data_IF_709209565903
#
_entry.id   IF_709209565903
#
_cell.length_a   1.000
_cell.length_b   1.000
_cell.length_c   1.000
_cell.angle_alpha   90.00
_cell.angle_beta   90.00
_cell.angle_gamma   90.00
#
_symmetry.space_group_name_H-M   'P 1'
#
loop_
_entity.id
_entity.type
_entity.pdbx_description
1 polymer ?
#
# COMPACT_ATOMS: atom_id res chain seq x y z
N UNK A 1 15.33 -20.57 3.42
CA UNK A 1 14.31 -19.79 4.55
C UNK A 1 14.76 -18.37 3.88
N UNK A 2 13.51 -17.84 4.19
CA UNK A 2 13.69 -16.38 3.11
C UNK A 2 14.80 -15.43 4.06
N UNK A 3 15.18 -14.37 3.48
CA UNK A 3 16.08 -13.21 4.11
C UNK A 3 14.96 -12.16 4.54
N UNK A 4 13.67 -12.31 4.55
CA UNK A 4 12.53 -11.37 4.08
C UNK A 4 11.72 -11.76 5.42
N UNK A 5 11.46 -10.82 5.78
CA UNK A 5 10.02 -11.04 7.01
C UNK A 5 9.52 -9.96 6.67
N UNK A 6 7.88 -10.58 6.58
CA UNK A 6 6.76 -9.55 7.03
C UNK A 6 6.40 -9.44 8.33
N UNK A 7 6.18 -8.23 8.29
CA UNK A 7 5.84 -7.30 10.12
C UNK A 7 4.46 -6.54 9.62
N UNK A 8 3.74 -6.39 10.73
CA UNK A 8 1.80 -5.93 10.95
C UNK A 8 2.55 -4.70 11.85
N UNK A 9 3.42 -3.94 10.97
CA UNK A 9 3.43 -3.00 11.54
C UNK A 9 3.67 -1.31 10.67
N UNK A 10 3.62 0.12 11.03
CA UNK A 10 3.49 1.17 10.45
C UNK A 10 5.03 1.23 10.11
N UNK A 11 5.47 1.73 9.14
CA UNK A 11 7.06 2.39 8.80
C UNK A 11 7.18 3.39 9.70
N UNK A 12 8.41 3.80 9.86
CA UNK A 12 8.64 5.05 10.53
C UNK A 12 8.62 6.12 9.49
N UNK A 13 8.72 7.63 9.57
CA UNK A 13 8.35 8.26 8.29
C UNK A 13 9.90 8.01 7.10
N UNK A 14 10.85 8.04 8.01
CA UNK A 14 12.28 8.41 7.30
C UNK A 14 12.09 6.64 6.47
N UNK A 15 11.82 5.68 7.36
CA UNK A 15 11.82 3.96 6.37
C UNK A 15 10.54 4.40 5.29
N UNK A 16 9.42 4.97 5.69
CA UNK A 16 8.42 5.02 4.85
C UNK A 16 8.58 5.90 3.53
N UNK A 17 9.31 7.28 3.37
CA UNK A 17 9.90 8.05 2.15
C UNK A 17 10.79 7.62 1.62
N UNK A 18 12.09 6.99 2.21
CA UNK A 18 12.97 6.15 1.46
C UNK A 18 13.00 5.40 0.61
N UNK A 19 11.42 4.36 1.57
CA UNK A 19 11.03 3.11 0.21
C UNK A 19 10.52 3.60 -0.76
N UNK A 20 9.48 5.11 -0.69
CA UNK A 20 8.94 5.36 -1.61
C UNK A 20 9.55 6.22 -2.70
N UNK A 21 10.40 6.62 -2.23
CA UNK A 21 11.34 7.18 -3.58
C UNK A 21 12.24 6.33 -3.87
N UNK A 22 13.12 5.06 -3.67
CA UNK A 22 13.70 4.60 -4.27
C UNK A 22 12.75 3.41 -5.23
N UNK A 23 11.09 3.36 -4.87
CA UNK A 23 10.69 2.73 -5.94
C UNK A 23 9.80 3.84 -7.10
N UNK A 24 10.60 4.84 -6.63
CA UNK A 24 10.06 5.69 -8.24
C UNK A 24 8.57 6.53 -7.71
N UNK A 25 8.68 6.33 -6.19
CA UNK A 25 6.89 7.61 -5.83
C UNK A 25 7.68 8.66 -5.24
N UNK A 26 6.62 9.97 -4.80
CA UNK A 26 7.41 11.05 -4.72
C UNK A 26 7.54 10.87 -3.26
N UNK A 27 8.26 11.87 -2.44
CA UNK A 27 8.48 12.00 -1.51
C UNK A 27 7.20 13.08 -0.66
N UNK A 28 7.11 12.35 0.10
CA UNK A 28 5.90 13.00 1.41
C UNK A 28 6.69 14.21 2.29
N UNK A 29 5.71 15.20 2.40
CA UNK A 29 6.19 16.02 3.79
C UNK A 29 6.05 15.30 4.78
N UNK A 30 7.21 15.57 5.66
CA UNK A 30 7.80 14.57 6.82
C UNK A 30 6.53 15.08 7.91
N UNK A 31 5.55 16.63 8.30
CA UNK A 31 4.84 16.49 9.10
C UNK A 31 3.26 15.77 8.51
N UNK A 32 3.73 16.02 7.39
CA UNK A 32 2.02 15.27 6.58
C UNK A 32 1.75 13.84 7.26
N UNK A 33 3.32 13.08 6.38
CA UNK A 33 3.71 11.75 7.03
C UNK A 33 3.49 10.92 8.01
N UNK A 34 3.68 11.92 9.04
CA UNK A 34 3.40 11.72 10.52
C UNK A 34 2.32 11.67 11.10
N UNK A 35 1.21 12.71 10.58
CA UNK A 35 -0.06 12.44 10.97
C UNK A 35 -0.69 11.36 10.37
N UNK A 36 -0.32 10.74 8.84
CA UNK A 36 -1.10 10.05 7.71
C UNK A 36 -0.35 8.80 8.74
N UNK A 37 0.75 9.00 8.78
CA UNK A 37 1.11 6.94 9.19
C UNK A 37 0.43 6.97 10.38
N UNK A 38 -0.10 7.95 11.38
CA UNK A 38 -0.77 7.42 12.64
C UNK A 38 -1.88 7.11 13.02
N UNK A 39 -2.56 7.74 11.58
CA UNK A 39 -3.95 7.31 11.12
C UNK A 39 -4.34 6.23 10.50
N UNK A 40 -3.28 5.09 10.11
CA UNK A 40 -3.10 4.24 9.40
C UNK A 40 -4.46 2.93 10.21
N UNK A 41 -5.17 2.97 8.99
CA UNK A 41 -5.97 1.45 9.22
C UNK A 41 -4.95 -0.23 9.60
N UNK A 42 -4.38 -0.29 8.44
CA UNK A 42 -3.73 -1.43 8.73
C UNK A 42 -1.94 -1.45 7.69
N UNK A 43 -1.38 -1.95 8.29
CA UNK A 43 -0.09 -1.81 7.28
C UNK A 43 0.46 -2.84 7.49
N UNK A 44 1.54 -3.10 6.34
CA UNK A 44 3.01 -4.65 6.42
C UNK A 44 4.15 -3.69 6.43
N UNK A 45 4.89 -3.61 6.58
CA UNK A 45 6.27 -3.87 5.90
C UNK A 45 7.26 -5.32 5.93
N UNK A 46 7.67 -5.24 5.02
CA UNK A 46 8.81 -5.90 4.74
C UNK A 46 10.37 -5.42 4.70
N UNK A 47 10.73 -6.43 5.56
CA UNK A 47 12.09 -6.42 6.24
C UNK A 47 13.23 -7.36 5.73
N UNK A 48 14.45 -6.75 5.05
CA UNK A 48 15.53 -7.88 4.93
C UNK A 48 16.59 -7.41 5.86
N UNK A 49 16.82 -8.47 6.26
CA UNK A 49 18.05 -8.09 7.77
C UNK A 49 17.88 -6.76 8.61
N UNK A 50 16.93 -6.78 8.79
CA UNK A 50 16.23 -5.22 9.63
C UNK A 50 15.86 -4.12 9.10
N UNK A 51 16.09 -4.22 7.94
CA UNK A 51 16.00 -2.87 6.95
C UNK A 51 14.39 -2.95 6.28
N UNK A 52 14.00 -1.92 6.54
CA UNK A 52 12.51 -2.02 5.71
C UNK A 52 12.85 -1.45 4.39
N UNK A 53 12.38 -2.60 3.17
CA UNK A 53 12.60 -2.81 1.96
C UNK A 53 11.19 -2.73 1.01
N UNK A 54 10.03 -2.94 2.07
CA UNK A 54 8.99 -3.00 1.26
C UNK A 54 7.63 -2.27 1.96
N UNK A 55 6.70 -1.97 1.56
CA UNK A 55 5.56 -1.29 2.57
C UNK A 55 4.33 -1.60 1.51
N UNK A 56 3.20 -1.27 2.68
CA UNK A 56 1.86 -1.23 2.25
C UNK A 56 0.66 -1.09 2.89
N UNK A 57 -0.10 -0.09 2.91
CA UNK A 57 -1.19 0.64 3.87
C UNK A 57 -2.37 0.19 3.40
N UNK A 58 -3.06 0.06 4.55
CA UNK A 58 -4.41 0.43 4.21
C UNK A 58 -5.30 1.55 5.14
N UNK A 59 -6.11 2.12 4.33
CA UNK A 59 -6.26 3.60 5.15
C UNK A 59 -7.98 3.90 4.92
N UNK A 60 -8.77 4.72 5.26
CA UNK A 60 -10.27 4.69 5.16
C UNK A 60 -10.85 5.20 6.70
N UNK A 61 -12.13 5.25 6.49
CA UNK A 61 -12.69 5.59 8.01
C UNK A 61 -13.24 4.30 8.77
N UNK A 62 -12.73 3.08 8.25
CA UNK A 62 -13.26 2.14 9.18
C UNK A 62 -14.62 0.73 8.65
N UNK A 63 -15.06 1.49 8.16
CA UNK A 63 -16.30 0.74 7.91
C UNK A 63 -16.93 0.95 6.13
N UNK A 64 -16.82 2.29 5.25
CA UNK A 64 -17.61 2.46 4.41
C UNK A 64 -16.53 2.66 3.55
N UNK A 65 -15.22 2.80 3.56
CA UNK A 65 -14.69 3.37 2.16
C UNK A 65 -13.27 2.93 2.89
N UNK A 66 -12.27 1.99 1.91
CA UNK A 66 -10.69 1.99 2.38
C UNK A 66 -10.19 2.06 1.10
N UNK A 67 -9.39 2.20 1.50
CA UNK A 67 -8.13 2.69 0.06
C UNK A 67 -6.73 1.95 0.52
N UNK A 68 -6.44 0.88 -0.40
CA UNK A 68 -5.01 0.20 -0.89
C UNK A 68 -4.33 1.47 -0.90
N UNK A 69 -2.97 1.20 -0.64
CA UNK A 69 -1.94 2.57 -0.68
C UNK A 69 -0.57 2.62 -0.40
N UNK A 70 0.37 3.47 -1.04
CA UNK A 70 1.82 3.12 -0.60
C UNK A 70 2.54 1.33 -0.86
N UNK A 71 1.70 0.75 -1.93
CA UNK A 71 2.42 -0.40 -2.46
C UNK A 71 3.78 -0.07 -2.89
N UNK A 72 5.27 -0.35 -2.66
CA UNK A 72 6.58 -0.06 -3.11
C UNK A 72 7.46 -0.87 -2.19
N UNK A 73 8.49 -1.73 -3.38
CA UNK A 73 9.61 -2.06 -2.92
C UNK A 73 10.62 -1.63 -3.59
N UNK A 74 11.82 -1.43 -2.70
CA UNK A 74 12.56 -1.27 -3.23
C UNK A 74 13.57 -1.88 -4.07
N UNK A 75 14.03 -1.46 -5.43
CA UNK A 75 14.43 -1.96 -6.77
C UNK A 75 15.51 -3.55 -6.83
N UNK A 76 16.32 -2.81 -5.39
CA UNK A 76 17.25 -4.29 -5.74
C UNK A 76 16.36 -5.50 -4.89
N UNK A 77 14.93 -4.93 -4.20
CA UNK A 77 14.53 -6.29 -4.02
C UNK A 77 12.87 -6.75 -4.53
N UNK A 78 13.18 -6.29 -5.57
CA UNK A 78 12.29 -6.57 -6.56
C UNK A 78 12.09 -7.49 -7.73
N UNK A 79 10.79 -8.25 -7.97
CA UNK A 79 10.66 -9.35 -8.79
C UNK A 79 11.31 -10.75 -7.67
N UNK A 80 10.75 -10.39 -7.11
CA UNK A 80 10.89 -11.27 -5.78
C UNK A 80 9.71 -11.87 -4.98
N UNK A 81 9.12 -11.38 -5.52
CA UNK A 81 7.40 -11.77 -5.13
C UNK A 81 6.95 -11.11 -3.90
N UNK A 82 7.48 -10.17 -3.48
CA UNK A 82 7.29 -9.30 -2.02
C UNK A 82 6.19 -8.22 -2.14
N UNK A 83 6.02 -7.65 -3.49
CA UNK A 83 4.82 -7.06 -4.24
C UNK A 83 3.56 -8.11 -3.47
N UNK A 84 3.36 -9.17 -4.19
CA UNK A 84 2.07 -10.19 -4.04
C UNK A 84 1.99 -10.28 -2.45
N UNK A 85 3.26 -11.10 -1.67
CA UNK A 85 3.63 -10.89 -0.34
C UNK A 85 2.86 -9.73 0.56
N UNK A 86 3.13 -8.91 0.08
CA UNK A 86 2.17 -7.17 0.44
C UNK A 86 0.84 -7.69 0.56
N UNK A 87 0.53 -7.71 -0.58
CA UNK A 87 -0.92 -7.54 -1.23
C UNK A 87 -2.01 -8.23 -0.68
N UNK A 88 -1.23 -10.14 -0.27
CA UNK A 88 -1.64 -11.02 0.35
C UNK A 88 -2.07 -10.61 1.69
N UNK A 89 -1.24 -9.94 2.26
CA UNK A 89 -1.27 -9.56 3.64
C UNK A 89 -2.23 -8.92 3.41
N UNK A 90 -2.37 -7.55 3.10
CA UNK A 90 -3.69 -6.47 3.24
C UNK A 90 -5.17 -7.01 2.39
N UNK A 91 -5.20 -7.69 1.88
CA UNK A 91 -6.30 -8.44 1.34
C UNK A 91 -7.10 -9.34 2.48
N UNK A 92 -5.64 -10.08 3.16
CA UNK A 92 -6.46 -11.20 3.95
C UNK A 92 -7.28 -10.44 5.11
N UNK A 93 -6.50 -9.09 5.80
CA UNK A 93 -7.15 -8.40 6.57
C UNK A 93 -8.13 -7.65 6.20
N UNK A 94 -8.23 -7.36 4.86
CA UNK A 94 -9.52 -6.31 4.25
C UNK A 94 -10.88 -7.73 4.35
N UNK A 95 -10.22 -8.43 3.91
CA UNK A 95 -11.26 -10.10 4.16
C UNK A 95 -12.06 -9.85 5.33
N UNK A 96 -11.34 -10.43 6.41
CA UNK A 96 -11.89 -10.24 7.84
C UNK A 96 -12.63 -9.01 8.53
N UNK A 97 -11.97 -7.61 8.32
CA UNK A 97 -12.57 -6.73 8.93
C UNK A 97 -12.85 -5.81 7.88
N UNK A 98 -13.05 -5.29 6.94
CA UNK A 98 -14.17 -5.12 6.33
C UNK A 98 -15.33 -5.12 5.99
N UNK A 99 -16.10 -4.59 6.88
CA UNK A 99 -18.22 -4.57 6.74
C UNK A 99 -18.39 -4.79 5.42
N UNK A 100 -19.72 -5.57 4.90
CA UNK A 100 -20.57 -5.62 3.84
C UNK A 100 -20.76 -4.21 3.33
N UNK A 101 -20.87 -4.53 1.98
CA UNK A 101 -21.28 -3.10 1.42
C UNK A 101 -20.05 -1.76 1.19
N UNK A 102 -18.64 -2.27 2.26
CA UNK A 102 -17.67 -1.41 2.21
C UNK A 102 -16.89 -1.51 0.62
N UNK A 103 -16.71 -0.35 0.01
CA UNK A 103 -15.67 0.09 -1.44
C UNK A 103 -14.18 0.24 -0.54
N UNK A 104 -13.38 -0.55 -1.13
CA UNK A 104 -12.50 -0.45 -1.34
C UNK A 104 -11.75 -0.40 -2.61
N UNK A 105 -10.85 0.73 -2.65
CA UNK A 105 -10.15 1.59 -4.18
C UNK A 105 -8.62 1.39 -3.89
N UNK A 106 -8.20 1.58 -5.25
CA UNK A 106 -6.74 1.69 -4.86
C UNK A 106 -6.59 2.69 -6.38
N UNK A 107 -5.37 3.19 -6.59
CA UNK A 107 -4.84 3.71 -7.96
C UNK A 107 -3.76 2.65 -8.29
N UNK A 108 -3.70 2.54 -9.47
CA UNK A 108 -2.71 0.82 -10.08
C UNK A 108 -1.68 2.07 -10.79
N UNK A 109 -0.88 2.36 -10.02
CA UNK A 109 0.19 3.25 -10.77
C UNK A 109 1.14 2.45 -11.60
N UNK A 110 2.27 2.84 -12.76
CA UNK A 110 2.85 2.72 -13.66
C UNK A 110 1.77 1.65 -14.85
N UNK A 111 0.38 1.88 -14.67
CA UNK A 111 -0.61 1.08 -15.79
C UNK A 111 -0.42 -0.64 -15.61
N UNK A 112 -0.14 -0.66 -14.32
CA UNK A 112 -0.67 -2.23 -13.53
C UNK A 112 -1.74 -3.24 -13.42
N UNK A 113 -2.68 -2.55 -13.74
CA UNK A 113 -4.04 -3.24 -13.69
C UNK A 113 -4.31 -4.47 -13.05
N UNK A 114 -3.47 -5.74 -13.78
CA UNK A 114 -3.34 -7.30 -14.57
C UNK A 114 -3.19 -7.73 -12.79
N UNK A 115 -2.07 -6.95 -12.30
CA UNK A 115 -2.02 -7.51 -11.12
C UNK A 115 -2.72 -7.28 -9.56
N UNK A 116 -3.64 -6.61 -10.07
CA UNK A 116 -4.71 -6.32 -8.90
C UNK A 116 -5.97 -6.86 -9.31
N UNK A 117 -5.91 -6.99 -10.76
CA UNK A 117 -7.40 -7.68 -10.79
C UNK A 117 -7.17 -9.09 -10.37
N UNK A 118 -6.26 -9.65 -10.08
CA UNK A 118 -6.54 -11.37 -9.41
C UNK A 118 -6.94 -11.14 -7.93
N UNK A 119 -7.24 -9.65 -7.58
CA UNK A 119 -7.32 -9.64 -6.12
C UNK A 119 -9.02 -9.35 -6.09
N UNK A 120 -9.43 -9.18 -7.06
CA UNK A 120 -10.91 -8.72 -7.63
C UNK A 120 -11.31 -7.38 -7.90
N UNK A 121 -10.10 -6.07 -8.21
CA UNK A 121 -9.93 -5.03 -8.21
C UNK A 121 -10.51 -4.83 -9.81
N UNK A 122 -11.02 -3.67 -10.53
CA UNK A 122 -11.73 -3.57 -12.31
C UNK A 122 -11.59 -1.93 -11.51
N UNK A 123 -10.96 -1.92 -13.62
CA UNK A 123 -11.03 -0.84 -13.93
C UNK A 123 -12.25 0.02 -13.94
N UNK A 124 -11.93 1.26 -12.91
CA UNK A 124 -13.88 2.02 -12.92
C UNK A 124 -14.47 2.19 -13.97
N UNK A 125 -15.50 2.18 -14.23
CA UNK A 125 -16.17 2.31 -16.03
C UNK A 125 -16.24 4.37 -16.09
N UNK A 126 -15.93 4.36 -17.97
CA UNK A 126 -15.61 5.34 -18.03
C UNK A 126 -16.57 6.64 -17.86
N UNK A 127 -17.83 5.90 -17.21
CA UNK A 127 -19.03 7.16 -17.00
C UNK A 127 -18.88 7.27 -15.35
N UNK A 128 -17.96 6.72 -14.61
CA UNK A 128 -17.22 6.86 -13.41
C UNK A 128 -16.31 6.59 -12.77
N UNK A 129 -15.45 7.44 -13.67
CA UNK A 129 -13.81 7.14 -13.56
C UNK A 129 -13.47 7.79 -12.19
N UNK A 130 -12.20 7.38 -11.36
CA UNK A 130 -11.63 7.92 -10.82
C UNK A 130 -10.61 9.10 -10.99
N UNK A 131 -10.70 10.41 -10.05
CA UNK A 131 -9.88 11.56 -10.29
C UNK A 131 -9.08 11.87 -9.15
N UNK A 132 -7.93 12.72 -9.57
CA UNK A 132 -7.34 13.07 -8.04
C UNK A 132 -6.71 14.16 -8.32
N UNK A 133 -6.23 14.70 -7.31
CA UNK A 133 -5.40 16.10 -7.15
C UNK A 133 -4.36 16.16 -6.22
N UNK A 134 -3.51 16.82 -6.18
CA UNK A 134 -2.70 16.80 -4.95
C UNK A 134 -2.24 18.29 -4.69
N UNK A 135 -2.26 18.42 -3.36
CA UNK A 135 -2.02 19.58 -2.60
C UNK A 135 -0.82 20.42 -2.64
N UNK A 136 -0.61 22.05 -3.12
CA UNK A 136 0.68 22.02 -3.37
C UNK A 136 1.18 23.44 -2.19
#
# INVERSE_FOLDING_TARGET
MSDYDLTKRVPSVEDYNRVRVAAGLSEKDAEAARVGLANTIFSVCVENRGEVVGIGRVIGDGGLFFKVVDIAVAPEHQKRGLGRTIMDALMSWLTVNAPPTAFVSLIADEGLPGFYERYGFRVRPPEAPGMSFTVR
#
